data_IF_418959268893
#
_entry.id   IF_418959268893
#
_cell.length_a   1.000
_cell.length_b   1.000
_cell.length_c   1.000
_cell.angle_alpha   90.00
_cell.angle_beta   90.00
_cell.angle_gamma   90.00
#
_symmetry.space_group_name_H-M   'P 1'
#
loop_
_entity.id
_entity.type
_entity.pdbx_description
1 polymer ?
#
# COMPACT_ATOMS: atom_id res chain seq x y z
N UNK A 1 10.94 -16.20 12.31
CA UNK A 1 10.74 -15.01 10.87
C UNK A 1 10.24 -14.53 10.54
N UNK A 2 10.82 -14.03 9.77
CA UNK A 2 9.95 -12.31 9.61
C UNK A 2 9.28 -12.53 8.45
N UNK A 3 7.66 -11.94 8.73
CA UNK A 3 7.01 -11.36 7.56
C UNK A 3 6.60 -10.11 6.84
N UNK A 4 5.90 -10.15 5.91
CA UNK A 4 5.71 -8.77 5.33
C UNK A 4 4.57 -8.40 4.31
N UNK A 5 4.12 -7.68 4.44
CA UNK A 5 2.46 -7.71 3.36
C UNK A 5 3.18 -6.50 2.37
N UNK A 6 3.17 -6.59 1.22
CA UNK A 6 3.40 -6.00 -0.18
C UNK A 6 2.06 -5.26 -0.84
N UNK A 7 1.99 -4.52 -1.61
CA UNK A 7 1.00 -3.51 -2.23
C UNK A 7 -0.01 -2.93 -1.51
N UNK A 8 0.75 -2.64 -0.14
CA UNK A 8 -0.71 -2.33 0.54
C UNK A 8 -1.18 -0.64 0.56
N UNK A 9 -0.42 0.19 -0.67
CA UNK A 9 -1.18 1.54 -1.22
C UNK A 9 -1.65 1.28 -2.36
N UNK A 10 -2.28 -0.02 -2.71
CA UNK A 10 -2.92 -0.75 -3.83
C UNK A 10 -4.71 -1.04 -3.57
N UNK A 11 -5.26 -0.45 -4.83
CA UNK A 11 -6.75 -1.34 -4.71
C UNK A 11 -7.78 -0.49 -4.00
N UNK A 12 -8.05 -1.74 -2.94
CA UNK A 12 -8.45 -1.05 -1.47
C UNK A 12 -7.93 -0.62 -0.28
N UNK A 13 -6.62 -0.84 -0.48
CA UNK A 13 -5.54 0.21 0.27
C UNK A 13 -5.86 1.39 0.26
N UNK A 14 -6.12 1.97 -1.11
CA UNK A 14 -6.07 3.04 -1.64
C UNK A 14 -7.06 4.28 -1.13
N UNK A 15 -7.96 4.00 0.15
CA UNK A 15 -9.54 4.25 1.08
C UNK A 15 -8.39 4.48 2.40
N UNK A 16 -8.37 5.30 3.03
CA UNK A 16 -7.91 5.73 4.38
C UNK A 16 -8.68 4.94 5.47
N UNK A 17 -10.19 5.45 5.54
CA UNK A 17 -10.15 3.77 6.14
C UNK A 17 -9.93 2.19 6.02
N UNK A 18 -9.75 2.09 4.84
CA UNK A 18 -9.43 0.13 4.41
C UNK A 18 -7.90 0.30 5.37
N UNK A 19 -7.34 0.77 4.69
CA UNK A 19 -5.91 1.29 5.15
C UNK A 19 -5.46 1.14 6.44
N UNK A 20 -6.18 1.87 7.56
CA UNK A 20 -6.26 1.85 8.96
C UNK A 20 -6.82 0.39 9.19
N UNK A 21 -8.02 0.14 8.84
CA UNK A 21 -8.47 -1.49 9.17
C UNK A 21 -7.47 -2.49 9.10
N UNK A 22 -6.93 -2.13 7.34
CA UNK A 22 -5.71 -3.36 7.20
C UNK A 22 -4.20 -3.29 8.05
N UNK A 23 -3.69 -1.89 8.42
CA UNK A 23 -2.54 -1.76 9.26
C UNK A 23 -2.82 -2.23 10.86
N UNK A 24 -4.04 -2.57 10.89
CA UNK A 24 -4.07 -2.42 12.24
C UNK A 24 -4.28 -4.11 12.51
N UNK A 25 -4.97 -4.93 11.58
CA UNK A 25 -4.82 -5.91 10.99
C UNK A 25 -3.82 -6.73 11.39
N UNK A 26 -2.95 -6.25 10.45
CA UNK A 26 -1.31 -6.66 9.95
C UNK A 26 -0.26 -6.71 11.84
N UNK A 27 -0.67 -6.00 12.13
CA UNK A 27 0.14 -5.70 13.35
C UNK A 27 -0.30 -6.49 14.57
N UNK A 28 -1.50 -6.56 14.66
CA UNK A 28 -2.20 -7.79 15.55
C UNK A 28 -2.31 -9.55 14.99
N UNK A 29 -1.91 -9.63 14.05
CA UNK A 29 -1.81 -11.00 13.32
C UNK A 29 -0.03 -11.16 13.51
N UNK A 30 0.40 -10.30 13.91
CA UNK A 30 1.73 -10.42 14.08
C UNK A 30 3.32 -10.22 12.84
N UNK A 31 2.45 -10.02 12.05
CA UNK A 31 3.17 -9.23 10.64
C UNK A 31 4.37 -8.11 11.32
N UNK A 32 5.70 -8.31 10.56
CA UNK A 32 6.94 -7.32 11.06
C UNK A 32 7.00 -6.27 10.04
N UNK A 33 6.44 -6.48 9.19
CA UNK A 33 6.32 -5.00 8.31
C UNK A 33 5.49 -4.82 7.14
N UNK A 34 4.62 -3.60 6.67
CA UNK A 34 4.10 -3.11 5.65
C UNK A 34 5.11 -2.34 4.55
N UNK A 35 4.67 -3.13 3.47
CA UNK A 35 5.25 -2.29 1.86
C UNK A 35 4.72 -2.29 0.99
N UNK A 36 4.93 -0.73 0.40
CA UNK A 36 4.13 -0.21 -0.43
C UNK A 36 4.57 -0.15 -1.75
N UNK A 37 3.73 -0.22 -3.08
CA UNK A 37 4.54 -0.15 -4.59
C UNK A 37 4.85 1.84 -4.76
N UNK A 38 5.82 1.35 -5.65
CA UNK A 38 5.92 2.74 -5.89
C UNK A 38 6.58 2.99 -7.47
N UNK A 39 5.10 3.79 -8.05
CA UNK A 39 5.36 4.14 -9.12
C UNK A 39 4.47 5.90 -8.96
N UNK A 40 5.50 7.12 -9.81
CA UNK A 40 4.85 8.22 -9.71
C UNK A 40 3.83 8.45 -10.36
N UNK A 41 4.28 8.17 -12.07
CA UNK A 41 3.43 7.81 -13.40
C UNK A 41 3.59 6.31 -13.76
N UNK A 42 2.43 5.89 -14.22
CA UNK A 42 1.72 4.64 -15.19
C UNK A 42 2.18 5.16 -16.65
N UNK A 43 2.29 4.37 -17.61
CA UNK A 43 2.30 4.58 -18.62
C UNK A 43 0.63 4.51 -19.39
N UNK A 44 0.55 5.64 -19.89
CA UNK A 44 -0.32 5.77 -20.96
C UNK A 44 -0.60 5.96 -22.53
N UNK A 45 -0.79 4.70 -23.21
CA UNK A 45 -1.82 3.45 -22.61
C UNK A 45 -1.03 2.45 -21.59
N UNK A 46 -1.20 1.52 -21.04
CA UNK A 46 -0.76 0.21 -20.44
C UNK A 46 0.11 -0.68 -21.49
N UNK A 47 1.09 -0.76 -20.89
CA UNK A 47 1.95 -1.82 -21.78
C UNK A 47 1.73 -3.46 -21.22
N UNK A 48 1.64 -4.20 -22.05
CA UNK A 48 1.88 -6.05 -21.54
C UNK A 48 2.81 -6.20 -20.43
N UNK A 49 3.95 -5.35 -20.65
CA UNK A 49 4.46 -5.77 -19.38
C UNK A 49 4.26 -4.61 -17.74
N UNK A 50 3.39 -3.76 -17.91
CA UNK A 50 2.93 -3.08 -16.53
C UNK A 50 1.29 -2.76 -17.42
N UNK A 51 0.40 -3.58 -16.94
CA UNK A 51 -0.93 -3.97 -17.09
C UNK A 51 -1.97 -2.89 -16.67
N UNK A 52 -1.58 -1.70 -16.02
CA UNK A 52 -1.66 -1.19 -14.39
C UNK A 52 -2.73 0.31 -15.55
N UNK A 53 -3.98 0.61 -15.07
CA UNK A 53 -4.55 1.27 -15.79
C UNK A 53 -4.19 2.68 -15.19
N UNK A 54 -3.29 3.59 -16.22
CA UNK A 54 -3.17 4.91 -15.75
C UNK A 54 -3.11 6.02 -14.66
N UNK A 55 -4.81 5.38 -14.22
CA UNK A 55 -5.87 6.75 -13.24
C UNK A 55 -5.82 5.73 -12.37
N UNK A 56 -4.97 4.62 -11.74
CA UNK A 56 -5.24 3.38 -10.88
C UNK A 56 -4.50 4.15 -9.74
N UNK A 57 -5.46 4.24 -8.71
CA UNK A 57 -5.05 4.47 -7.18
C UNK A 57 -4.05 3.59 -6.65
N UNK A 58 -3.08 4.96 -6.91
CA UNK A 58 -1.40 4.08 -6.12
C UNK A 58 -1.29 5.33 -5.38
N UNK A 59 -1.18 5.09 -4.49
CA UNK A 59 -1.01 6.35 -2.95
C UNK A 59 0.54 6.32 -3.15
N UNK A 60 0.59 7.44 -2.60
CA UNK A 60 2.51 8.02 -2.32
C UNK A 60 2.70 7.26 -1.56
N UNK A 61 4.36 6.60 -1.53
CA UNK A 61 4.71 5.74 -1.02
C UNK A 61 4.89 6.02 0.82
N UNK A 62 5.32 7.72 0.53
CA UNK A 62 5.88 8.50 1.41
C UNK A 62 4.57 8.82 2.66
N UNK A 63 3.76 9.40 1.79
CA UNK A 63 2.52 9.60 2.33
C UNK A 63 1.47 7.91 2.86
N UNK A 64 2.02 7.46 2.07
CA UNK A 64 0.79 6.39 2.61
C UNK A 64 1.66 5.27 4.18
N UNK A 65 2.75 5.23 4.03
CA UNK A 65 3.57 5.02 5.27
C UNK A 65 3.49 5.61 6.19
N UNK A 66 3.77 7.37 6.01
CA UNK A 66 3.57 7.96 7.46
C UNK A 66 2.45 8.15 8.20
N UNK A 67 0.96 7.71 7.28
CA UNK A 67 -0.74 7.06 7.45
C UNK A 67 -0.38 5.80 8.38
N UNK A 68 0.25 5.31 7.85
CA UNK A 68 0.37 3.80 8.33
C UNK A 68 1.02 3.97 9.89
N UNK A 69 1.99 4.28 9.79
CA UNK A 69 2.71 4.92 10.77
C UNK A 69 1.76 5.56 12.26
N UNK A 70 0.91 6.17 11.77
CA UNK A 70 0.26 6.98 12.66
C UNK A 70 -0.49 6.43 12.96
N UNK A 71 -1.04 4.99 12.77
CA UNK A 71 -2.29 4.52 13.57
C UNK A 71 -1.64 2.95 13.63
N UNK A 72 -0.30 2.62 13.75
CA UNK A 72 0.07 1.01 14.25
C UNK A 72 1.09 1.74 15.49
N UNK A 73 1.47 1.12 16.19
CA UNK A 73 2.08 1.19 17.64
C UNK A 73 3.58 0.81 17.59
N UNK A 74 3.81 -0.21 16.58
CA UNK A 74 5.00 -0.68 16.89
C UNK A 74 6.03 -0.81 15.47
#
# INVERSE_FOLDING_TARGET
MKFGLHSVNLHTCGYPENAVRLARAAEAAGFDSLWVADHVVLPDPPLPQRPMAPDMRLLDPVVMLTFYAAHTTR
#
